data_IF_519693502315
#
_entry.id   IF_519693502315
#
_cell.length_a   1.000
_cell.length_b   1.000
_cell.length_c   1.000
_cell.angle_alpha   90.00
_cell.angle_beta   90.00
_cell.angle_gamma   90.00
#
_symmetry.space_group_name_H-M   'P 1'
#
loop_
_entity.id
_entity.type
_entity.pdbx_description
1 polymer ?
#
# COMPACT_ATOMS: atom_id res chain seq x y z
N UNK A 1 -20.46 -10.96 -25.36
CA UNK A 1 -20.54 -9.95 -24.45
C UNK A 1 -20.04 -10.19 -23.34
N UNK A 2 -21.54 -10.82 -22.62
CA UNK A 2 -20.55 -10.97 -21.04
C UNK A 2 -19.25 -11.24 -21.06
N UNK A 3 -18.81 -12.53 -21.84
CA UNK A 3 -17.50 -13.00 -21.38
C UNK A 3 -16.43 -12.13 -21.75
N UNK A 4 -16.59 -11.02 -22.19
CA UNK A 4 -15.59 -9.97 -22.89
C UNK A 4 -15.81 -9.11 -21.54
N UNK A 5 -16.69 -9.09 -21.20
CA UNK A 5 -16.77 -7.66 -19.82
C UNK A 5 -16.27 -8.62 -18.44
N UNK A 6 -16.61 -10.33 -18.26
CA UNK A 6 -15.99 -10.94 -17.61
C UNK A 6 -14.74 -10.80 -17.65
N UNK A 7 -13.32 -10.87 -18.78
CA UNK A 7 -12.22 -10.74 -19.13
C UNK A 7 -11.82 -9.19 -18.71
N UNK A 8 -12.59 -8.73 -19.04
CA UNK A 8 -12.20 -6.62 -18.51
C UNK A 8 -12.18 -6.96 -17.43
N UNK A 9 -13.28 -7.23 -15.95
CA UNK A 9 -13.03 -7.13 -14.85
C UNK A 9 -12.34 -7.94 -14.50
N UNK A 10 -11.93 -9.60 -14.90
CA UNK A 10 -10.75 -10.32 -14.05
C UNK A 10 -9.28 -9.52 -14.56
N UNK A 11 -9.31 -8.73 -15.61
CA UNK A 11 -8.10 -8.01 -15.80
C UNK A 11 -7.91 -6.84 -15.03
N UNK A 12 -9.03 -6.07 -14.76
CA UNK A 12 -8.83 -4.92 -13.19
C UNK A 12 -8.44 -5.40 -12.01
N UNK A 13 -9.46 -6.33 -11.75
CA UNK A 13 -9.07 -7.06 -10.41
C UNK A 13 -7.82 -7.63 -10.40
N UNK A 14 -6.93 -8.54 -11.21
CA UNK A 14 -5.90 -8.94 -11.63
C UNK A 14 -4.71 -7.96 -11.18
N UNK A 15 -4.92 -6.74 -11.17
CA UNK A 15 -3.88 -5.77 -11.53
C UNK A 15 -2.96 -5.92 -9.92
N UNK A 16 -1.84 -6.25 -10.05
CA UNK A 16 -0.95 -6.56 -8.38
C UNK A 16 -0.40 -4.87 -8.37
N UNK A 17 -0.95 -4.64 -6.73
CA UNK A 17 -0.20 -3.16 -6.62
C UNK A 17 1.28 -3.02 -6.78
N UNK A 18 2.01 -4.04 -6.35
CA UNK A 18 3.63 -4.11 -6.92
C UNK A 18 3.94 -3.42 -8.82
N UNK A 19 3.29 -4.39 -9.90
CA UNK A 19 3.31 -3.95 -10.74
C UNK A 19 3.46 -2.76 -11.25
N UNK A 20 1.55 -2.39 -10.79
CA UNK A 20 1.38 -1.03 -10.93
C UNK A 20 2.16 0.23 -10.37
N UNK A 21 2.55 0.31 -9.12
CA UNK A 21 3.44 0.89 -8.20
C UNK A 21 4.66 1.00 -8.95
N UNK A 22 5.32 -0.28 -9.67
CA UNK A 22 6.69 0.24 -9.98
C UNK A 22 6.84 0.35 -11.74
N UNK A 23 5.55 0.71 -12.07
CA UNK A 23 5.50 0.82 -13.31
C UNK A 23 5.65 2.15 -14.42
N UNK A 24 5.85 3.54 -12.74
CA UNK A 24 5.94 4.52 -13.67
C UNK A 24 7.16 5.08 -12.75
N UNK A 25 7.95 4.38 -11.33
CA UNK A 25 8.82 5.22 -10.90
C UNK A 25 9.52 4.01 -10.13
N UNK A 26 10.82 4.44 -10.23
CA UNK A 26 11.54 3.29 -10.16
C UNK A 26 11.79 3.21 -8.52
N UNK A 27 11.97 4.49 -7.76
CA UNK A 27 11.74 4.36 -6.08
C UNK A 27 10.74 5.48 -5.73
N UNK A 28 9.25 4.59 -5.95
CA UNK A 28 8.09 5.05 -5.51
C UNK A 28 7.87 5.10 -4.14
N UNK A 29 7.50 6.35 -3.47
CA UNK A 29 7.21 6.65 -2.19
C UNK A 29 6.03 5.71 -1.20
N UNK A 30 5.91 5.53 -0.30
CA UNK A 30 4.47 5.48 0.32
C UNK A 30 2.98 6.25 -0.15
N UNK A 31 3.09 7.29 -0.48
CA UNK A 31 2.02 7.43 -1.18
C UNK A 31 1.58 6.99 -2.50
N UNK A 32 2.10 6.11 -3.06
CA UNK A 32 2.33 5.60 -3.96
C UNK A 32 1.01 4.38 -3.51
N UNK A 33 0.94 3.82 -2.58
CA UNK A 33 0.13 3.09 -2.13
C UNK A 33 -1.34 3.68 -1.48
N UNK A 34 -0.79 4.49 -1.01
CA UNK A 34 -2.08 4.97 -0.38
C UNK A 34 -3.11 5.76 -1.72
N UNK A 35 -3.15 6.20 -2.70
CA UNK A 35 -3.68 6.66 -3.87
C UNK A 35 -3.87 5.73 -4.78
N UNK A 36 -3.01 4.50 -4.86
CA UNK A 36 -3.13 3.11 -5.54
C UNK A 36 -4.68 2.94 -4.76
N UNK A 37 -4.80 2.42 -3.40
CA UNK A 37 -6.10 1.58 -2.89
C UNK A 37 -7.15 2.54 -2.72
N UNK A 38 -6.87 3.86 -2.69
CA UNK A 38 -7.76 4.70 -2.56
C UNK A 38 -8.26 5.19 -3.81
N UNK A 39 -7.94 4.76 -5.30
CA UNK A 39 -8.24 4.80 -6.61
C UNK A 39 -9.00 3.79 -7.21
N UNK A 40 -8.35 2.78 -6.14
CA UNK A 40 -8.83 1.23 -6.63
C UNK A 40 -10.46 1.28 -5.62
N UNK A 41 -10.59 1.35 -4.74
CA UNK A 41 -11.98 1.52 -3.91
C UNK A 41 -12.88 2.22 -4.73
N UNK A 42 -12.27 3.57 -4.95
CA UNK A 42 -13.26 4.93 -5.71
C UNK A 42 -13.84 3.85 -7.28
N UNK A 43 -12.84 3.45 -8.11
CA UNK A 43 -13.61 2.37 -9.53
C UNK A 43 -14.50 1.28 -8.93
N UNK A 44 -13.66 0.67 -8.02
CA UNK A 44 -14.78 -0.77 -7.54
C UNK A 44 -16.13 0.02 -6.63
N UNK A 45 -16.70 0.75 -5.98
CA UNK A 45 -17.64 1.64 -5.91
C UNK A 45 -18.15 1.98 -7.21
N UNK A 46 -17.93 2.33 -7.97
CA UNK A 46 -18.69 2.97 -9.11
C UNK A 46 -18.93 1.71 -10.01
N UNK A 47 -18.10 0.56 -9.87
CA UNK A 47 -18.34 -0.50 -11.25
C UNK A 47 -19.51 -1.01 -10.03
N UNK A 48 -19.63 -1.44 -8.61
CA UNK A 48 -20.66 -2.06 -8.04
C UNK A 48 -21.72 -1.21 -7.83
N UNK A 49 -21.74 -0.16 -7.91
CA UNK A 49 -23.68 0.90 -8.40
C UNK A 49 -23.47 1.07 -9.46
N UNK A 50 -22.83 0.01 -10.67
CA UNK A 50 -23.28 0.14 -12.29
C UNK A 50 -23.75 -0.97 -11.86
N UNK A 51 -23.24 -2.17 -11.11
CA UNK A 51 -23.94 -3.69 -11.16
C UNK A 51 -25.43 -3.71 -10.52
N UNK A 52 -25.61 -2.37 -9.73
CA UNK A 52 -26.65 -1.76 -8.75
C UNK A 52 -27.75 -1.36 -9.92
N UNK A 53 -27.49 -1.01 -10.89
CA UNK A 53 -28.80 -0.60 -11.85
C UNK A 53 -29.60 -1.35 -12.22
N UNK A 54 -30.93 -0.89 -12.39
CA UNK A 54 -31.64 -1.99 -12.73
C UNK A 54 -31.92 -2.38 -14.26
N UNK A 55 -31.19 -1.72 -15.31
CA UNK A 55 -30.95 -2.46 -16.28
C UNK A 55 -29.98 -3.62 -16.20
N UNK A 56 -28.95 -3.34 -15.71
CA UNK A 56 -27.85 -4.69 -15.14
C UNK A 56 -28.15 -5.85 -14.67
N UNK A 57 -28.93 -5.61 -13.46
CA UNK A 57 -29.44 -6.82 -12.28
C UNK A 57 -30.70 -7.64 -13.63
N UNK A 58 -31.68 -6.30 -14.53
CA UNK A 58 -32.70 -7.24 -15.65
C UNK A 58 -31.58 -8.23 -16.16
N UNK A 59 -30.72 -7.76 -16.70
CA UNK A 59 -30.16 -8.45 -17.81
C UNK A 59 -29.18 -10.04 -17.23
N UNK A 60 -29.04 -9.70 -15.29
CA UNK A 60 -28.64 -10.97 -14.47
C UNK A 60 -29.66 -11.79 -14.36
N UNK A 61 -31.42 -11.46 -14.49
CA UNK A 61 -32.35 -11.92 -13.87
C UNK A 61 -32.98 -13.12 -15.46
N UNK A 62 -32.66 -12.65 -16.86
CA UNK A 62 -33.58 -12.67 -17.93
C UNK A 62 -32.30 -14.14 -18.28
N UNK A 63 -31.08 -13.67 -17.99
CA UNK A 63 -29.71 -15.02 -18.18
C UNK A 63 -30.12 -16.01 -17.37
N UNK A 64 -30.68 -15.70 -16.06
CA UNK A 64 -30.91 -17.04 -14.98
C UNK A 64 -32.35 -17.69 -15.72
N UNK A 65 -33.48 -16.75 -15.92
CA UNK A 65 -34.89 -17.07 -16.12
C UNK A 65 -35.05 -18.01 -17.65
N UNK A 66 -34.02 -17.78 -18.65
CA UNK A 66 -33.31 -18.64 -19.81
C UNK A 66 -32.54 -19.37 -19.65
N UNK A 67 -32.03 -19.90 -18.23
CA UNK A 67 -31.09 -20.80 -18.04
C UNK A 67 -29.86 -20.63 -19.10
N UNK A 68 -29.66 -19.58 -19.41
CA UNK A 68 -28.47 -19.28 -20.36
C UNK A 68 -26.77 -19.59 -19.99
N UNK A 69 -25.79 -20.28 -20.91
CA UNK A 69 -24.75 -20.68 -20.65
C UNK A 69 -23.90 -19.37 -20.33
N UNK A 70 -24.66 -18.48 -20.33
CA UNK A 70 -23.81 -16.43 -19.94
C UNK A 70 -24.02 -16.23 -18.20
N UNK A 71 -24.69 -17.27 -17.81
CA UNK A 71 -25.55 -17.07 -16.27
C UNK A 71 -24.23 -17.07 -15.32
N UNK A 72 -23.57 -17.72 -15.62
CA UNK A 72 -21.98 -18.26 -14.27
C UNK A 72 -20.97 -16.99 -14.83
N UNK A 73 -21.17 -16.58 -15.81
CA UNK A 73 -20.28 -15.20 -16.36
C UNK A 73 -20.43 -14.24 -15.57
N UNK A 74 -22.14 -13.44 -15.65
CA UNK A 74 -22.53 -12.51 -14.93
C UNK A 74 -22.55 -13.04 -13.38
N UNK A 75 -22.80 -13.40 -13.06
CA UNK A 75 -22.64 -13.88 -11.55
C UNK A 75 -21.11 -13.55 -11.12
N UNK A 76 -20.13 -14.53 -12.22
CA UNK A 76 -18.87 -14.34 -12.11
C UNK A 76 -18.21 -13.03 -11.45
N UNK A 77 -18.40 -11.81 -12.40
CA UNK A 77 -18.44 -10.76 -12.77
C UNK A 77 -18.99 -9.89 -11.16
N UNK A 78 -20.04 -10.17 -10.61
CA UNK A 78 -20.80 -9.34 -9.36
C UNK A 78 -20.46 -9.88 -8.48
N UNK A 79 -19.54 -11.17 -8.17
CA UNK A 79 -18.79 -11.78 -7.11
C UNK A 79 -17.34 -11.41 -7.11
N UNK A 80 -16.95 -10.91 -8.39
CA UNK A 80 -15.63 -10.02 -8.50
C UNK A 80 -15.26 -9.20 -7.85
N UNK A 81 -16.10 -8.46 -8.12
CA UNK A 81 -16.33 -6.77 -8.39
C UNK A 81 -16.58 -6.65 -6.95
N UNK A 82 -17.57 -7.26 -5.87
CA UNK A 82 -17.84 -7.34 -4.30
C UNK A 82 -16.56 -8.17 -3.59
N UNK A 83 -15.74 -8.89 -3.69
CA UNK A 83 -14.96 -9.77 -3.39
C UNK A 83 -13.60 -7.95 -3.34
N UNK A 84 -13.62 -7.32 -4.49
CA UNK A 84 -12.48 -6.96 -4.71
C UNK A 84 -12.92 -5.62 -3.58
N UNK A 85 -13.87 -5.24 -4.05
CA UNK A 85 -14.35 -3.91 -3.33
C UNK A 85 -14.51 -4.10 -1.58
N UNK A 86 -14.92 -5.34 -1.27
CA UNK A 86 -14.40 -6.09 -0.02
C UNK A 86 -12.86 -5.65 0.91
N UNK A 87 -12.27 -6.13 0.00
CA UNK A 87 -10.80 -6.40 -0.20
C UNK A 87 -10.07 -4.39 0.06
N UNK A 88 -10.63 -3.72 -0.91
CA UNK A 88 -9.97 -2.42 -1.21
C UNK A 88 -10.52 -1.82 -0.24
N UNK A 89 -11.72 -1.52 0.47
CA UNK A 89 -12.25 -0.66 1.54
C UNK A 89 -11.44 -1.05 2.86
N UNK A 90 -11.20 -2.50 3.22
CA UNK A 90 -10.57 -2.99 4.29
C UNK A 90 -8.53 -2.47 4.07
N UNK A 91 -8.07 -2.84 3.22
CA UNK A 91 -7.06 -1.83 3.24
C UNK A 91 -7.08 -0.57 2.78
N UNK A 92 -7.29 0.03 2.62
CA UNK A 92 -7.96 1.67 2.19
C UNK A 92 -7.96 2.20 3.59
N UNK A 93 -8.77 1.85 4.32
CA UNK A 93 -9.14 1.60 5.95
C UNK A 93 -7.76 1.92 7.06
N UNK A 94 -6.95 0.54 6.43
CA UNK A 94 -5.93 0.27 7.21
C UNK A 94 -5.10 0.87 7.01
N UNK A 95 -5.10 1.17 6.25
CA UNK A 95 -3.43 2.40 5.73
C UNK A 95 -3.58 3.91 5.87
N UNK A 96 -5.23 4.28 6.16
CA UNK A 96 -5.09 5.99 6.53
C UNK A 96 -4.63 6.09 7.63
N UNK A 97 -4.94 5.01 8.72
CA UNK A 97 -4.20 4.48 9.99
C UNK A 97 -3.05 4.69 9.98
N UNK A 98 -1.82 4.95 8.97
CA UNK A 98 -0.81 4.87 8.48
C UNK A 98 -0.08 6.33 8.02
N UNK A 99 -1.16 6.93 7.46
CA UNK A 99 -0.73 8.33 6.11
C UNK A 99 -0.49 9.28 6.83
N UNK A 100 -1.03 9.70 8.00
CA UNK A 100 -0.50 11.33 9.02
C UNK A 100 0.66 10.55 9.46
N UNK A 101 1.21 9.23 10.21
CA UNK A 101 2.49 8.92 10.41
C UNK A 101 3.58 9.08 9.50
N UNK A 102 3.30 8.44 8.31
CA UNK A 102 3.81 8.60 7.24
C UNK A 102 4.14 9.92 6.36
N UNK A 103 3.72 10.54 6.13
CA UNK A 103 3.58 12.26 6.15
C UNK A 103 4.63 13.03 7.25
N UNK A 104 4.23 12.61 8.36
CA UNK A 104 5.19 13.39 9.53
C UNK A 104 6.84 12.65 9.20
N UNK A 105 6.73 11.24 9.22
CA UNK A 105 8.06 10.91 8.63
C UNK A 105 8.55 11.59 7.47
N UNK A 106 8.10 11.71 6.59
CA UNK A 106 8.93 12.10 4.99
C UNK A 106 9.23 14.08 5.35
N UNK A 107 8.72 14.36 6.41
CA UNK A 107 8.53 15.80 6.22
C UNK A 107 9.69 16.02 7.52
N UNK A 108 10.54 15.36 8.52
CA UNK A 108 11.02 15.42 8.91
C UNK A 108 12.44 14.90 8.82
N UNK A 109 13.52 15.14 9.83
CA UNK A 109 15.26 14.65 9.73
C UNK A 109 14.74 13.27 10.46
N UNK A 110 16.01 12.64 10.29
CA UNK A 110 16.40 11.24 11.22
C UNK A 110 16.31 11.62 12.66
N UNK A 111 16.83 12.48 13.18
CA UNK A 111 17.27 13.39 14.33
C UNK A 111 15.88 13.32 15.05
N UNK A 112 15.06 13.94 14.32
CA UNK A 112 13.38 14.47 14.62
C UNK A 112 12.55 13.12 14.50
N UNK A 113 12.76 12.45 13.53
CA UNK A 113 11.87 10.82 13.72
C UNK A 113 12.50 10.20 14.43
N UNK A 114 13.29 9.82 15.26
CA UNK A 114 14.44 8.97 16.10
C UNK A 114 13.00 8.58 17.28
N UNK A 115 12.64 9.64 17.85
CA UNK A 115 11.48 8.84 18.90
C UNK A 115 10.37 7.87 18.30
N UNK A 116 9.97 8.51 17.01
CA UNK A 116 8.92 8.04 16.36
C UNK A 116 8.71 6.52 15.55
N UNK A 117 10.22 6.39 15.39
CA UNK A 117 10.38 4.87 14.59
C UNK A 117 9.14 3.86 15.21
N UNK A 118 9.67 3.49 16.54
CA UNK A 118 9.36 2.50 17.24
C UNK A 118 7.53 2.64 17.08
N UNK A 119 7.18 3.94 17.53
CA UNK A 119 5.57 3.96 17.66
C UNK A 119 5.10 3.57 15.93
N UNK A 120 6.15 4.26 14.97
CA UNK A 120 5.56 3.89 13.71
C UNK A 120 5.22 2.09 13.29
N UNK A 121 6.66 1.42 14.01
CA UNK A 121 6.79 0.11 13.64
C UNK A 121 5.76 -0.39 14.30
N UNK A 122 4.93 -0.37 15.57
CA UNK A 122 3.99 -0.88 16.09
C UNK A 122 2.97 -0.43 15.29
N UNK A 123 2.76 0.31 15.07
CA UNK A 123 1.41 1.10 14.26
C UNK A 123 0.75 0.36 13.06
N UNK A 124 2.15 -0.07 12.11
CA UNK A 124 2.17 -0.86 11.05
C UNK A 124 2.24 -2.12 11.46
N UNK A 125 2.70 -2.93 12.53
CA UNK A 125 2.37 -4.40 13.14
C UNK A 125 0.61 -4.50 13.45
N UNK A 126 0.59 -3.53 14.59
CA UNK A 126 -1.09 -3.57 14.71
C UNK A 126 -1.87 -3.67 12.92
N UNK A 127 -1.67 -2.57 12.26
CA UNK A 127 -2.40 -2.62 10.93
C UNK A 127 -2.66 -3.85 10.44
N UNK A 128 -1.57 -4.45 10.36
CA UNK A 128 -0.92 -5.53 9.77
C UNK A 128 -1.67 -6.73 10.17
N UNK A 129 -1.81 -6.90 11.98
CA UNK A 129 -2.66 -8.12 12.48
C UNK A 129 -4.09 -7.55 12.61
N UNK A 130 -4.53 -6.41 12.52
CA UNK A 130 -5.80 -6.16 12.48
C UNK A 130 -6.50 -6.20 11.30
N UNK A 131 -6.12 -6.41 9.79
CA UNK A 131 -6.42 -5.95 8.99
C UNK A 131 -6.85 -7.36 8.05
N UNK A 132 -7.87 -7.67 7.27
CA UNK A 132 -8.40 -9.14 6.79
C UNK A 132 -8.02 -9.39 5.63
N UNK A 133 -7.26 -8.15 4.92
CA UNK A 133 -7.00 -8.54 3.58
C UNK A 133 -5.31 -7.68 3.18
N UNK A 134 -4.91 -7.23 4.40
CA UNK A 134 -3.25 -6.40 3.94
C UNK A 134 -2.71 -7.24 4.69
N UNK A 135 -2.84 -8.60 5.67
CA UNK A 135 -1.84 -9.07 6.34
C UNK A 135 -1.19 -10.09 5.34
N UNK A 136 -1.26 -9.91 4.10
CA UNK A 136 -0.33 -10.70 3.13
C UNK A 136 1.15 -10.62 2.64
N UNK A 137 2.14 -10.79 3.12
CA UNK A 137 3.26 -11.15 3.05
C UNK A 137 4.28 -10.40 1.93
N UNK A 138 3.39 -10.26 0.62
CA UNK A 138 3.55 -9.43 -0.28
C UNK A 138 2.90 -8.08 -0.07
N UNK A 139 1.80 -7.64 0.52
CA UNK A 139 1.71 -6.20 0.92
C UNK A 139 2.35 -5.63 2.05
N UNK A 140 2.97 -6.65 2.65
CA UNK A 140 4.05 -5.89 4.02
C UNK A 140 4.94 -5.62 3.35
N UNK A 141 5.73 -6.32 2.36
CA UNK A 141 6.98 -6.19 1.52
C UNK A 141 7.24 -5.42 0.76
N UNK A 142 5.61 -4.85 -0.08
CA UNK A 142 5.69 -3.93 -0.77
C UNK A 142 5.81 -2.65 -0.21
N UNK A 143 4.91 -2.84 1.10
CA UNK A 143 5.07 -1.32 2.20
C UNK A 143 6.19 -0.96 2.90
N UNK A 144 6.72 -2.08 3.12
CA UNK A 144 7.98 -1.75 3.67
C UNK A 144 9.45 -1.16 2.51
N UNK A 145 9.27 -1.81 1.34
CA UNK A 145 10.06 -0.95 0.11
C UNK A 145 9.48 -0.09 -0.34
N UNK A 146 8.64 0.71 -0.46
CA UNK A 146 8.04 1.98 -0.30
C UNK A 146 8.73 2.87 0.46
N UNK A 147 8.23 2.70 2.50
CA UNK A 147 9.02 2.83 3.53
C UNK A 147 10.38 3.25 3.89
N UNK A 148 11.55 1.87 2.94
CA UNK A 148 12.35 1.89 2.85
C UNK A 148 13.51 3.47 1.88
N UNK A 149 12.40 3.43 0.49
CA UNK A 149 12.68 4.42 -0.12
C UNK A 149 12.54 6.22 0.79
N UNK A 150 11.57 6.01 2.08
CA UNK A 150 11.01 7.60 2.26
C UNK A 150 12.66 7.33 3.74
N UNK A 151 12.47 6.58 3.80
CA UNK A 151 13.75 6.01 5.43
C UNK A 151 14.94 6.80 4.22
N UNK A 152 15.33 6.43 3.54
CA UNK A 152 16.79 6.78 2.24
C UNK A 152 16.73 8.24 1.95
N UNK A 153 15.17 8.70 2.26
CA UNK A 153 15.26 10.09 1.67
C UNK A 153 15.59 10.90 2.96
N UNK A 154 14.83 10.32 3.60
CA UNK A 154 14.92 10.68 5.02
C UNK A 154 16.79 11.19 5.74
N UNK A 155 16.95 10.00 5.92
CA UNK A 155 18.89 10.03 5.55
C UNK A 155 19.22 11.29 5.10
N UNK A 156 19.37 10.86 3.72
CA UNK A 156 20.00 12.08 2.80
C UNK A 156 19.97 13.44 3.14
N UNK A 157 18.11 14.12 3.58
CA UNK A 157 17.64 14.98 3.93
C UNK A 157 18.29 15.41 5.36
N UNK A 158 18.61 14.67 6.13
CA UNK A 158 19.63 14.88 7.55
C UNK A 158 20.49 14.77 7.27
N UNK A 159 21.51 14.19 6.53
CA UNK A 159 22.94 14.28 5.82
C UNK A 159 23.52 15.72 5.13
N UNK A 160 22.47 15.92 4.36
CA UNK A 160 22.52 16.75 3.63
C UNK A 160 23.83 17.25 2.23
N UNK A 161 24.26 16.21 1.82
CA UNK A 161 25.60 16.03 0.70
C UNK A 161 26.18 17.32 0.87
N UNK A 162 25.72 18.43 0.18
CA UNK A 162 26.08 19.54 -0.35
C UNK A 162 26.94 20.45 0.83
N UNK A 163 26.32 20.33 2.13
CA UNK A 163 26.53 21.16 2.93
C UNK A 163 28.10 20.47 3.78
N UNK A 164 28.04 18.76 3.83
CA UNK A 164 28.98 18.35 4.33
C UNK A 164 30.76 19.05 4.04
N UNK A 165 31.08 19.82 2.59
CA UNK A 165 32.33 19.87 2.17
C UNK A 165 32.22 21.40 2.58
N UNK A 166 31.52 22.24 3.50
CA UNK A 166 31.92 23.23 3.65
C UNK A 166 31.91 23.57 5.44
N UNK A 167 32.02 22.25 5.90
CA UNK A 167 31.96 22.09 7.16
C UNK A 167 33.39 21.46 7.71
N UNK A 168 33.28 21.57 9.25
CA UNK A 168 34.70 20.75 9.05
C UNK A 168 35.08 19.52 9.62
N UNK A 169 35.55 18.48 9.42
CA UNK A 169 35.98 17.16 8.89
C UNK A 169 35.18 16.40 10.11
N UNK A 170 35.55 16.87 11.59
CA UNK A 170 34.54 16.53 12.72
C UNK A 170 33.40 16.64 12.67
N UNK A 171 32.64 17.33 12.18
CA UNK A 171 31.29 17.81 12.42
C UNK A 171 31.07 17.13 11.19
N UNK A 172 31.33 16.60 9.72
CA UNK A 172 30.97 16.25 9.01
C UNK A 172 30.96 14.55 9.38
N UNK A 173 31.83 14.14 10.20
CA UNK A 173 32.09 12.42 10.56
C UNK A 173 30.72 12.47 11.62
N UNK A 174 30.96 13.52 12.36
CA UNK A 174 29.81 13.01 13.27
C UNK A 174 28.13 12.97 12.71
N UNK A 175 27.99 13.72 12.15
CA UNK A 175 27.00 13.83 11.22
C UNK A 175 26.77 12.25 10.74
N UNK A 176 27.49 11.81 10.04
CA UNK A 176 27.67 10.54 9.43
C UNK A 176 27.29 9.55 10.51
N UNK A 177 27.98 9.33 11.11
CA UNK A 177 28.31 8.26 12.59
C UNK A 177 26.61 8.34 13.50
N UNK A 178 25.84 9.69 13.31
CA UNK A 178 24.93 9.64 14.05
C UNK A 178 23.71 8.79 13.04
N UNK A 179 23.88 9.47 11.55
CA UNK A 179 22.93 8.50 10.67
C UNK A 179 23.00 7.25 10.77
N UNK A 180 23.97 7.06 10.82
CA UNK A 180 24.03 4.95 10.79
C UNK A 180 23.94 4.57 12.04
N UNK A 181 23.79 5.25 13.26
CA UNK A 181 22.95 4.96 14.41
C UNK A 181 21.59 5.05 14.50
N UNK A 182 21.41 5.84 13.99
CA UNK A 182 19.40 6.36 13.64
C UNK A 182 19.44 4.86 12.61
N UNK A 183 20.44 4.48 11.70
CA UNK A 183 19.92 3.02 10.68
C UNK A 183 19.77 1.82 11.34
N UNK A 184 20.94 1.82 12.27
CA UNK A 184 20.79 0.53 13.37
C UNK A 184 19.83 0.26 14.16
N UNK A 185 19.56 1.55 14.60
CA UNK A 185 18.33 1.55 15.64
C UNK A 185 16.86 1.63 14.86
N UNK A 186 16.52 1.75 13.68
CA UNK A 186 15.49 1.18 12.59
C UNK A 186 15.79 -0.11 12.35
N UNK A 187 16.94 -1.13 12.41
CA UNK A 187 17.17 -2.57 11.68
C UNK A 187 17.05 -3.12 13.27
N UNK A 188 17.94 -2.94 14.28
CA UNK A 188 17.15 -3.43 15.09
C UNK A 188 15.71 -3.39 15.94
N UNK A 189 15.38 -2.26 15.75
CA UNK A 189 13.31 -2.22 15.73
C UNK A 189 12.55 -3.23 14.90
N UNK A 190 13.27 -3.02 13.75
CA UNK A 190 12.51 -4.06 12.73
C UNK A 190 12.70 -5.71 12.52
N UNK A 191 14.17 -5.57 13.25
CA UNK A 191 14.42 -7.18 13.25
C UNK A 191 13.30 -7.77 14.30
N UNK A 192 13.41 -7.02 15.20
CA UNK A 192 12.50 -7.81 16.41
C UNK A 192 11.38 -8.30 15.71
N UNK A 193 10.45 -6.95 14.72
CA UNK A 193 8.96 -7.35 14.58
C UNK A 193 9.11 -8.27 13.43
N UNK A 194 9.96 -8.34 12.73
CA UNK A 194 10.00 -9.69 11.53
C UNK A 194 10.32 -10.97 12.08
N UNK A 195 10.73 -11.22 13.05
CA UNK A 195 10.34 -12.31 13.90
C UNK A 195 9.10 -13.23 14.44
N UNK A 196 8.08 -11.47 15.09
CA UNK A 196 6.84 -11.99 15.01
C UNK A 196 5.95 -12.19 13.76
N UNK A 197 6.42 -11.34 12.56
CA UNK A 197 5.82 -11.69 11.30
C UNK A 197 5.98 -13.33 10.44
N UNK A 198 7.20 -13.76 11.51
CA UNK A 198 7.91 -14.63 10.40
C UNK A 198 7.18 -16.24 11.15
N UNK A 199 6.68 -16.18 12.40
CA UNK A 199 6.17 -16.91 13.52
C UNK A 199 4.70 -17.06 13.25
#
# INVERSE_FOLDING_TARGET
MVVKWLDSVENLVGVKPTDKLFSTERYPLPEAIFAYWESRQENLENLAHQLGDIRIKTIGFVLEKIQSVFEHSYRRIVELVLESLAEARDITKCLAALKKKIDKFEMNTMDDNRPDIRPLMLTVGLVWGHSRYFHTLDNMTLFFNLFHNSLIECVIRTIEPDSMFQVDVEEAYKKIIMNIQHLEYYKTGHGRQQKFFNA
#
